data_IF_203615136238
#
_entry.id   IF_203615136238
#
_cell.length_a   1.000
_cell.length_b   1.000
_cell.length_c   1.000
_cell.angle_alpha   90.00
_cell.angle_beta   90.00
_cell.angle_gamma   90.00
#
_symmetry.space_group_name_H-M   'P 1'
#
loop_
_entity.id
_entity.type
_entity.pdbx_description
1 polymer ?
#
# COMPACT_ATOMS: atom_id res chain seq x y z
N UNK A 1 4.29 -2.68 5.16
CA UNK A 1 3.75 -3.05 4.27
C UNK A 1 3.67 -4.51 4.20
N UNK A 2 3.95 -5.40 5.10
CA UNK A 2 3.70 -6.57 5.52
C UNK A 2 2.57 -6.91 6.66
N UNK A 3 1.27 -7.81 6.82
CA UNK A 3 0.55 -7.59 7.77
C UNK A 3 0.80 -7.70 9.16
N UNK A 4 1.83 -9.06 9.25
CA UNK A 4 2.37 -9.58 10.30
C UNK A 4 3.15 -8.54 11.16
N UNK A 5 3.74 -7.24 10.45
CA UNK A 5 4.63 -6.48 11.02
C UNK A 5 3.92 -5.63 11.98
N UNK A 6 2.81 -5.44 11.23
CA UNK A 6 1.68 -4.33 11.52
C UNK A 6 1.20 -4.70 13.07
N UNK A 7 0.53 -6.38 13.06
CA UNK A 7 0.10 -6.89 14.35
C UNK A 7 0.71 -6.95 15.13
N UNK A 8 1.94 -7.03 15.07
CA UNK A 8 3.19 -7.31 16.28
C UNK A 8 3.49 -6.11 16.45
N UNK A 9 3.32 -4.98 15.72
CA UNK A 9 3.70 -3.62 16.80
C UNK A 9 2.35 -3.31 17.44
N UNK A 10 1.05 -3.74 16.83
CA UNK A 10 0.04 -3.49 17.80
C UNK A 10 0.30 -4.25 18.98
N UNK A 11 0.59 -5.70 18.72
CA UNK A 11 0.61 -6.42 19.68
C UNK A 11 1.62 -5.98 21.22
N UNK A 12 2.73 -5.44 20.66
CA UNK A 12 3.94 -4.67 21.35
C UNK A 12 3.64 -3.56 22.49
N UNK A 13 2.69 -2.80 22.07
CA UNK A 13 2.07 -1.61 22.36
C UNK A 13 2.81 -0.53 21.76
N UNK A 14 3.41 -0.85 20.96
CA UNK A 14 4.39 0.22 20.57
C UNK A 14 3.27 1.23 20.09
N UNK A 15 2.21 1.27 19.38
CA UNK A 15 1.48 1.98 18.84
C UNK A 15 0.28 1.66 18.55
N UNK A 16 -1.23 2.42 18.94
CA UNK A 16 -2.18 2.01 18.67
C UNK A 16 -3.29 1.82 17.35
N UNK A 17 -1.99 2.36 16.35
CA UNK A 17 -2.77 2.12 14.88
C UNK A 17 -1.34 2.78 14.10
N UNK A 18 -1.39 1.90 13.28
CA UNK A 18 -0.15 1.47 11.90
C UNK A 18 -0.87 2.27 10.44
N UNK A 19 -0.29 3.15 10.65
CA UNK A 19 -0.48 4.41 9.39
C UNK A 19 0.36 3.56 8.27
N UNK A 20 -0.56 3.65 6.80
CA UNK A 20 0.15 3.18 5.75
C UNK A 20 -0.46 3.87 4.66
N UNK A 21 0.45 4.46 3.68
CA UNK A 21 -0.17 5.55 2.32
C UNK A 21 1.02 4.60 0.97
N UNK A 22 1.63 4.18 0.86
CA UNK A 22 2.49 3.33 -0.35
C UNK A 22 1.63 2.05 -0.51
N UNK A 23 1.64 1.13 0.54
CA UNK A 23 0.48 -0.03 0.68
C UNK A 23 -0.92 0.34 -0.11
N UNK A 24 -1.52 0.89 0.16
CA UNK A 24 -2.58 1.29 -0.13
C UNK A 24 -3.08 1.85 -1.65
N UNK A 25 -1.83 2.44 -1.96
CA UNK A 25 -1.51 2.17 -4.14
C UNK A 25 -1.16 1.31 -4.77
N UNK A 26 -0.67 0.54 -3.94
CA UNK A 26 -0.39 -0.96 -4.73
C UNK A 26 -1.48 -1.61 -4.50
N UNK A 27 -1.87 -2.16 -3.59
CA UNK A 27 -3.35 -2.81 -3.25
C UNK A 27 -4.69 -2.35 -2.59
N UNK A 28 -5.26 -2.00 -2.90
CA UNK A 28 -6.84 -1.00 -2.17
C UNK A 28 -7.35 -1.79 -1.37
N UNK A 29 -7.24 -3.23 -1.68
CA UNK A 29 -7.69 -4.40 -1.20
C UNK A 29 -7.08 -5.07 0.30
N UNK A 30 -5.82 -4.22 0.59
CA UNK A 30 -4.71 -4.67 1.57
C UNK A 30 -5.31 -5.26 2.75
N UNK A 31 -6.06 -4.46 2.84
CA UNK A 31 -6.86 -4.65 4.36
C UNK A 31 -7.52 -5.74 4.48
N UNK A 32 -8.62 -5.80 3.38
CA UNK A 32 -9.75 -7.14 3.28
C UNK A 32 -8.89 -8.14 3.37
N UNK A 33 -7.90 -8.26 2.24
CA UNK A 33 -6.92 -10.09 2.24
C UNK A 33 -6.35 -10.21 3.07
N UNK A 34 -5.63 -9.20 4.16
CA UNK A 34 -4.95 -9.98 5.55
C UNK A 34 -6.06 -9.69 6.03
N UNK A 35 -7.25 -9.66 6.76
CA UNK A 35 -8.27 -10.05 7.20
C UNK A 35 -8.80 -11.51 6.98
N UNK A 36 -8.99 -11.72 5.70
CA UNK A 36 -9.27 -12.85 5.02
C UNK A 36 -8.29 -14.16 4.95
N UNK A 37 -7.34 -13.66 5.64
CA UNK A 37 -5.83 -14.91 5.74
C UNK A 37 -5.21 -15.24 3.77
N UNK A 38 -5.62 -14.06 3.29
CA UNK A 38 -4.67 -14.00 1.79
C UNK A 38 -3.62 -13.23 1.76
N UNK A 39 -3.01 -13.26 2.80
CA UNK A 39 -2.09 -12.14 2.55
C UNK A 39 -0.71 -12.53 1.61
N UNK A 40 -0.59 -13.87 1.15
CA UNK A 40 0.04 -13.91 -0.06
C UNK A 40 -0.26 -13.19 -0.97
N UNK A 41 -1.40 -12.74 -1.39
CA UNK A 41 -2.05 -12.28 -2.94
C UNK A 41 -2.02 -10.76 -2.45
N UNK A 42 -1.67 -10.08 -1.51
CA UNK A 42 -1.31 -8.82 -1.45
C UNK A 42 -0.13 -8.66 -2.59
N UNK A 43 -1.08 -7.53 -2.98
CA UNK A 43 -0.12 -6.80 -4.04
C UNK A 43 1.43 -5.63 -3.07
N UNK A 44 2.28 -6.19 -3.01
CA UNK A 44 2.99 -5.91 -1.85
C UNK A 44 3.92 -4.61 -2.17
N UNK A 45 3.91 -3.13 -1.47
CA UNK A 45 4.29 -2.21 -2.30
C UNK A 45 6.05 -2.29 -1.89
N UNK A 46 7.01 -2.42 -3.25
CA UNK A 46 8.31 -2.37 -2.63
C UNK A 46 9.15 -1.45 -2.70
N UNK A 47 8.58 -0.41 -2.15
CA UNK A 47 9.07 0.75 -1.71
C UNK A 47 10.20 1.41 -2.86
N UNK A 48 9.73 1.26 -3.76
CA UNK A 48 10.56 1.76 -5.56
C UNK A 48 10.29 3.04 -5.37
N UNK A 49 9.47 4.01 -5.07
CA UNK A 49 8.85 5.38 -5.02
C UNK A 49 8.95 6.08 -6.91
N UNK A 50 9.66 4.99 -7.40
CA UNK A 50 9.37 5.43 -8.94
C UNK A 50 8.06 6.41 -9.86
N UNK A 51 6.75 5.42 -9.31
CA UNK A 51 5.16 6.04 -9.76
C UNK A 51 4.31 6.87 -8.92
N UNK A 52 5.15 6.82 -7.52
CA UNK A 52 4.12 7.35 -6.47
C UNK A 52 4.78 9.07 -6.09
N UNK A 53 6.12 8.69 -5.52
CA UNK A 53 6.91 9.87 -4.51
C UNK A 53 7.13 10.57 -6.11
N UNK A 54 8.21 10.23 -7.05
CA UNK A 54 8.92 10.85 -7.95
C UNK A 54 7.71 11.46 -8.92
N UNK A 55 6.93 10.89 -8.98
CA UNK A 55 5.59 11.55 -10.01
C UNK A 55 5.00 12.74 -9.02
N UNK A 56 4.51 12.46 -7.96
CA UNK A 56 4.16 14.03 -7.16
C UNK A 56 5.55 15.10 -6.96
N UNK A 57 6.74 14.49 -6.97
CA UNK A 57 7.83 15.60 -6.98
C UNK A 57 7.88 16.18 -8.37
N UNK A 58 7.65 15.56 -9.44
CA UNK A 58 7.18 15.93 -10.95
C UNK A 58 6.31 16.87 -11.62
N UNK A 59 5.44 17.32 -9.95
CA UNK A 59 4.19 17.83 -10.01
C UNK A 59 3.21 16.84 -11.29
N UNK A 60 3.13 15.71 -11.79
CA UNK A 60 2.67 14.93 -11.90
C UNK A 60 1.61 13.91 -11.30
N UNK A 61 0.74 12.79 -11.97
CA UNK A 61 0.00 12.25 -11.08
C UNK A 61 0.65 11.14 -10.29
N UNK A 62 0.05 10.96 -9.42
CA UNK A 62 0.66 9.78 -9.00
C UNK A 62 -0.21 8.83 -9.38
N UNK A 63 0.78 7.41 -9.34
CA UNK A 63 0.16 6.67 -9.52
C UNK A 63 1.62 4.68 -8.80
N UNK A 64 1.15 3.90 -9.18
CA UNK A 64 2.00 2.60 -8.73
C UNK A 64 2.82 1.88 -9.57
N UNK A 65 3.72 1.51 -9.28
CA UNK A 65 4.51 0.61 -10.60
C UNK A 65 4.10 -0.96 -10.51
N UNK A 66 3.60 -1.39 -9.10
CA UNK A 66 3.23 -2.57 -9.45
C UNK A 66 1.53 -2.40 -9.52
N UNK A 67 0.83 -1.29 -9.56
CA UNK A 67 -0.33 -1.47 -9.42
C UNK A 67 -0.57 -0.24 -10.96
N UNK A 68 -0.85 -0.37 -11.83
CA UNK A 68 -0.95 0.71 -12.94
C UNK A 68 -2.28 1.56 -12.79
N UNK A 69 -3.37 0.65 -11.95
CA UNK A 69 -4.60 1.56 -11.63
C UNK A 69 -4.99 2.28 -10.32
N UNK A 70 -3.76 2.11 -9.66
CA UNK A 70 -3.43 3.84 -8.76
C UNK A 70 -3.23 5.00 -9.72
N UNK A 71 -4.81 5.61 -8.58
CA UNK A 71 -4.80 6.89 -8.94
C UNK A 71 -5.58 7.06 -10.34
N UNK A 72 -5.87 5.87 -11.37
CA UNK A 72 -6.57 5.97 -12.63
C UNK A 72 -7.53 5.13 -12.50
N UNK A 73 -8.18 5.16 -10.94
CA UNK A 73 -9.97 4.28 -11.05
C UNK A 73 -10.65 4.49 -12.16
N UNK A 74 -10.90 5.78 -12.37
CA UNK A 74 -12.69 6.15 -12.89
C UNK A 74 -11.97 5.90 -14.00
N UNK A 75 -10.76 6.31 -14.86
CA UNK A 75 -10.48 6.51 -16.41
C UNK A 75 -10.43 5.54 -17.80
N UNK A 76 -11.43 5.87 -17.90
CA UNK A 76 -12.38 4.45 -19.18
C UNK A 76 -11.62 4.65 -20.33
#
# INVERSE_FOLDING_TARGET
NMPDVAEAVLARGDADMVSMARPLLADPRWLAKARDGHASRINTCIACNQACLDHVFENRRASCLVNPRACHETDC
#
